data_IF_247994907045
#
_entry.id   IF_247994907045
#
_cell.length_a   1.000
_cell.length_b   1.000
_cell.length_c   1.000
_cell.angle_alpha   90.00
_cell.angle_beta   90.00
_cell.angle_gamma   90.00
#
_symmetry.space_group_name_H-M   'P 1'
#
loop_
_entity.id
_entity.type
_entity.pdbx_description
1 polymer ?
#
# COMPACT_ATOMS: atom_id res chain seq x y z
N UNK A 1 -5.88 16.42 15.67
CA UNK A 1 -4.97 14.48 15.55
C UNK A 1 -6.41 13.91 14.37
N UNK A 2 -6.64 13.67 13.34
CA UNK A 2 -7.34 13.12 12.41
C UNK A 2 -7.63 11.45 13.57
N UNK A 3 -8.73 11.57 13.46
CA UNK A 3 -8.84 10.13 14.27
C UNK A 3 -9.71 9.03 13.50
N UNK A 4 -10.57 9.25 12.17
CA UNK A 4 -10.97 8.23 11.61
C UNK A 4 -10.18 7.62 10.39
N UNK A 5 -10.19 6.51 10.34
CA UNK A 5 -9.86 5.60 9.56
C UNK A 5 -11.04 4.67 8.77
N UNK A 6 -11.79 5.31 8.48
CA UNK A 6 -12.96 4.56 8.40
C UNK A 6 -13.40 4.05 6.63
N UNK A 7 -13.19 2.95 6.17
CA UNK A 7 -12.64 2.53 4.74
C UNK A 7 -14.24 2.10 4.33
N UNK A 8 -15.19 2.43 3.84
CA UNK A 8 -16.25 1.58 3.20
C UNK A 8 -15.71 0.68 1.92
N UNK A 9 -15.74 -0.29 2.15
CA UNK A 9 -15.64 -1.78 1.11
C UNK A 9 -17.15 -1.54 0.59
N UNK A 10 -17.65 -1.81 -0.55
CA UNK A 10 -18.56 -2.10 -1.34
C UNK A 10 -17.91 -3.74 -2.25
N UNK A 11 -17.82 -4.54 -1.97
CA UNK A 11 -17.64 -6.11 -2.40
C UNK A 11 -18.79 -6.60 -2.74
N UNK A 12 -19.86 -6.11 -3.15
CA UNK A 12 -21.12 -6.58 -3.74
C UNK A 12 -20.85 -5.83 -5.09
N UNK A 13 -20.29 -6.82 -6.45
CA UNK A 13 -20.34 -6.25 -7.79
C UNK A 13 -21.30 -5.47 -8.56
N UNK A 14 -22.51 -5.90 -8.01
CA UNK A 14 -23.84 -5.20 -8.45
C UNK A 14 -24.33 -4.06 -7.60
N UNK A 15 -23.27 -3.80 -6.76
CA UNK A 15 -23.66 -2.27 -5.97
C UNK A 15 -23.65 -1.18 -6.72
N UNK A 16 -24.77 -0.45 -6.84
CA UNK A 16 -24.65 1.05 -7.26
C UNK A 16 -24.52 1.52 -6.15
N UNK A 17 -23.52 2.92 -5.92
CA UNK A 17 -23.21 3.87 -5.10
C UNK A 17 -24.21 5.58 -5.35
N UNK A 18 -24.99 5.78 -4.32
CA UNK A 18 -25.47 7.35 -4.58
C UNK A 18 -25.21 7.81 -3.54
N UNK A 19 -26.45 9.36 -3.45
CA UNK A 19 -26.56 10.10 -2.11
C UNK A 19 -27.67 9.88 -2.08
N UNK A 20 -28.15 10.29 -0.48
CA UNK A 20 -29.54 10.76 -0.28
C UNK A 20 -29.37 12.10 1.03
N UNK A 21 -29.67 13.39 0.67
CA UNK A 21 -28.82 14.28 1.49
C UNK A 21 -27.34 14.61 1.75
N UNK A 22 -26.74 13.97 2.90
CA UNK A 22 -25.20 13.95 3.29
C UNK A 22 -25.34 12.26 3.36
N UNK A 23 -26.03 11.33 3.55
CA UNK A 23 -25.34 9.99 3.69
C UNK A 23 -25.25 9.30 1.98
N UNK A 24 -24.39 8.49 2.33
CA UNK A 24 -23.92 7.32 0.81
C UNK A 24 -24.89 6.37 1.38
N UNK A 25 -25.83 6.00 -0.08
CA UNK A 25 -26.77 4.95 -0.10
C UNK A 25 -26.29 3.50 -0.80
N UNK A 26 -25.75 2.82 -1.31
CA UNK A 26 -25.74 1.36 -1.21
C UNK A 26 -26.90 0.70 -1.91
N UNK A 27 -27.29 0.17 -3.07
CA UNK A 27 -28.22 -0.19 -3.71
C UNK A 27 -27.92 -1.52 -4.42
N UNK A 28 -28.90 -2.58 -4.78
CA UNK A 28 -29.01 -3.20 -5.28
C UNK A 28 -29.97 -4.14 -6.17
N UNK A 29 -30.03 -3.97 -7.38
CA UNK A 29 -31.23 -3.60 -8.43
C UNK A 29 -32.21 -2.90 -7.93
N UNK A 30 -32.16 -1.83 -7.64
CA UNK A 30 -32.87 -0.53 -7.04
C UNK A 30 -33.20 -1.05 -5.66
N UNK A 31 -32.90 -1.67 -4.73
CA UNK A 31 -33.42 -1.83 -3.20
C UNK A 31 -32.26 -1.46 -2.33
N UNK A 32 -32.46 -0.04 -1.63
CA UNK A 32 -31.50 0.04 -0.44
C UNK A 32 -30.68 -1.37 0.35
N UNK A 33 -29.57 -1.41 0.32
CA UNK A 33 -29.16 -2.19 1.10
C UNK A 33 -28.04 -2.19 2.22
N UNK A 34 -27.69 -0.54 2.33
CA UNK A 34 -26.70 -0.21 3.32
C UNK A 34 -27.00 1.68 3.12
N UNK A 35 -27.12 2.31 4.13
CA UNK A 35 -26.87 3.46 4.33
C UNK A 35 -25.49 4.26 5.18
N UNK A 36 -25.21 5.22 5.10
CA UNK A 36 -24.17 6.00 6.40
C UNK A 36 -23.56 6.97 6.11
N UNK A 37 -23.82 7.90 6.71
CA UNK A 37 -23.44 9.32 6.64
C UNK A 37 -21.84 9.76 6.73
N UNK A 38 -21.83 10.63 5.31
CA UNK A 38 -20.51 10.44 4.85
C UNK A 38 -19.55 11.34 5.41
N UNK A 39 -19.73 11.98 6.57
CA UNK A 39 -19.25 12.36 7.91
C UNK A 39 -18.60 11.33 8.35
N UNK A 40 -18.61 10.41 8.52
CA UNK A 40 -18.08 8.74 8.82
C UNK A 40 -16.96 8.24 8.30
N UNK A 41 -17.12 9.10 7.16
CA UNK A 41 -16.73 7.78 6.09
C UNK A 41 -15.15 8.80 5.52
N UNK A 42 -13.97 8.17 5.19
CA UNK A 42 -12.46 8.74 4.53
C UNK A 42 -12.33 8.04 3.43
N UNK A 43 -12.99 6.89 2.77
CA UNK A 43 -12.21 6.63 2.07
C UNK A 43 -13.37 5.74 1.43
N UNK A 44 -13.81 5.36 0.23
CA UNK A 44 -14.74 4.12 -0.28
C UNK A 44 -14.02 3.73 -1.67
N UNK A 45 -14.13 2.39 -1.12
CA UNK A 45 -14.06 1.48 -2.23
C UNK A 45 -14.65 0.43 -2.54
N UNK A 46 -15.21 0.44 -3.84
CA UNK A 46 -16.10 -0.44 -4.81
C UNK A 46 -15.42 -1.26 -5.55
N UNK A 47 -15.86 -2.87 -5.48
CA UNK A 47 -15.42 -3.77 -6.42
C UNK A 47 -16.19 -4.49 -7.38
N UNK A 48 -16.38 -3.32 -8.52
CA UNK A 48 -17.51 -3.88 -9.74
C UNK A 48 -17.37 -2.87 -10.43
N UNK A 49 -18.73 -2.82 -11.52
CA UNK A 49 -18.60 -2.36 -12.68
C UNK A 49 -19.63 -1.12 -12.67
N UNK A 50 -20.70 -1.16 -11.63
CA UNK A 50 -22.15 -0.35 -11.40
C UNK A 50 -21.48 1.09 -11.60
N UNK A 51 -20.93 1.60 -11.09
CA UNK A 51 -20.07 2.67 -10.55
C UNK A 51 -20.88 3.66 -9.39
N UNK A 52 -21.05 4.90 -9.54
CA UNK A 52 -21.65 5.88 -8.39
C UNK A 52 -22.20 6.42 -9.18
N UNK A 53 -23.23 7.66 -8.35
CA UNK A 53 -24.19 8.87 -8.84
C UNK A 53 -23.11 10.13 -9.04
N UNK A 54 -22.97 10.58 -10.11
CA UNK A 54 -22.76 12.31 -10.37
C UNK A 54 -22.59 13.07 -8.76
N UNK A 55 -23.55 12.68 -8.17
CA UNK A 55 -24.45 13.24 -6.77
C UNK A 55 -23.94 13.25 -5.43
N UNK A 56 -23.29 11.48 -5.78
CA UNK A 56 -22.39 11.18 -4.92
C UNK A 56 -20.39 11.09 -4.76
N UNK A 57 -20.41 11.63 -6.53
CA UNK A 57 -19.32 11.89 -6.64
C UNK A 57 -18.69 13.00 -5.73
N UNK A 58 -19.90 14.42 -5.94
CA UNK A 58 -19.67 15.45 -6.05
C UNK A 58 -19.91 15.31 -3.91
N UNK A 59 -20.31 14.96 -3.44
CA UNK A 59 -20.30 14.60 -2.17
C UNK A 59 -19.21 14.50 -1.74
N UNK A 60 -18.61 13.31 -2.02
CA UNK A 60 -17.34 13.07 -1.85
C UNK A 60 -15.85 13.84 -1.86
N UNK A 61 -16.12 14.59 -2.83
CA UNK A 61 -15.28 16.10 -3.14
C UNK A 61 -15.09 16.65 -2.10
N UNK A 62 -16.66 17.26 -1.99
CA UNK A 62 -16.82 18.31 -1.50
C UNK A 62 -16.40 17.54 0.60
N UNK A 63 -16.29 16.85 0.96
CA UNK A 63 -16.07 16.68 1.96
C UNK A 63 -14.75 15.76 2.05
N UNK A 64 -13.96 15.79 1.16
CA UNK A 64 -12.70 14.74 1.25
C UNK A 64 -12.62 13.51 1.12
N UNK A 65 -13.73 12.88 0.67
CA UNK A 65 -13.76 11.50 0.97
C UNK A 65 -13.26 11.40 -0.57
N UNK A 66 -12.38 10.19 -0.62
CA UNK A 66 -11.65 9.54 -1.59
C UNK A 66 -12.62 8.26 -1.99
N UNK A 67 -12.91 8.06 -3.23
CA UNK A 67 -14.07 7.34 -4.27
C UNK A 67 -13.22 6.31 -5.30
N UNK A 68 -13.05 5.54 -5.10
CA UNK A 68 -12.07 4.48 -5.36
C UNK A 68 -13.02 3.30 -6.20
N UNK A 69 -12.88 3.10 -7.89
CA UNK A 69 -13.17 2.41 -8.52
C UNK A 69 -12.44 1.00 -8.56
N UNK A 70 -12.61 -0.38 -8.33
CA UNK A 70 -11.51 -1.44 -8.33
C UNK A 70 -12.60 -2.78 -9.29
N UNK A 71 -12.04 -3.38 -9.95
CA UNK A 71 -12.80 -4.48 -10.80
C UNK A 71 -13.09 -5.43 -9.84
N UNK A 72 -13.62 -6.53 -9.92
CA UNK A 72 -13.74 -7.51 -8.84
C UNK A 72 -13.03 -7.95 -8.42
N UNK A 73 -11.96 -8.17 -9.21
CA UNK A 73 -10.69 -9.28 -8.74
C UNK A 73 -9.56 -7.87 -7.81
N UNK A 74 -9.67 -6.56 -7.66
CA UNK A 74 -8.91 -6.03 -7.36
C UNK A 74 -8.42 -4.89 -7.85
N UNK A 75 -8.24 -5.14 -9.21
CA UNK A 75 -7.84 -3.88 -10.08
C UNK A 75 -7.98 -3.18 -10.23
N UNK A 76 -7.77 -1.85 -9.85
CA UNK A 76 -7.25 -0.40 -10.14
C UNK A 76 -8.30 -0.30 -11.28
N UNK A 77 -9.01 0.32 -11.33
CA UNK A 77 -10.09 1.17 -12.55
C UNK A 77 -10.38 2.27 -12.68
N UNK A 78 -10.15 3.52 -12.01
CA UNK A 78 -10.52 4.43 -12.09
C UNK A 78 -10.49 5.56 -10.41
N UNK A 79 -10.67 6.67 -10.41
CA UNK A 79 -10.60 7.57 -8.92
C UNK A 79 -11.61 8.63 -9.30
N UNK A 80 -12.63 8.75 -8.58
CA UNK A 80 -13.31 10.16 -8.52
C UNK A 80 -12.51 11.10 -7.54
N UNK A 81 -12.37 12.35 -8.41
CA UNK A 81 -10.90 13.23 -8.00
C UNK A 81 -12.28 14.69 -7.90
N UNK A 82 -12.29 15.36 -6.79
CA UNK A 82 -13.01 16.82 -6.95
C UNK A 82 -11.94 17.74 -7.58
N UNK A 83 -12.25 19.06 -7.23
CA UNK A 83 -11.42 19.97 -7.52
C UNK A 83 -10.17 19.94 -6.69
N UNK A 84 -8.88 20.25 -7.78
CA UNK A 84 -7.81 19.97 -6.87
C UNK A 84 -7.43 21.30 -6.02
N UNK A 85 -7.21 20.68 -4.52
CA UNK A 85 -7.44 21.54 -3.42
C UNK A 85 -5.42 21.53 -3.06
N UNK A 86 -5.23 22.49 -1.85
CA UNK A 86 -3.97 22.43 -1.17
C UNK A 86 -3.24 23.12 -2.22
N UNK A 87 -1.60 23.29 -1.41
CA UNK A 87 -0.45 24.76 -1.45
C UNK A 87 0.02 24.42 -3.03
N UNK A 88 -0.96 25.29 -4.26
CA UNK A 88 0.36 25.23 -5.36
C UNK A 88 1.66 25.46 -5.16
N UNK A 89 1.99 25.83 -4.34
CA UNK A 89 3.63 26.42 -3.80
C UNK A 89 4.18 25.00 -3.44
N UNK A 90 4.04 23.94 -2.77
CA UNK A 90 4.35 22.79 -2.28
C UNK A 90 4.35 22.03 -3.68
N UNK A 91 3.23 21.63 -4.57
CA UNK A 91 3.47 21.42 -5.89
C UNK A 91 4.42 21.72 -6.77
N UNK A 92 4.58 22.83 -6.95
CA UNK A 92 5.86 24.08 -7.83
C UNK A 92 6.93 23.40 -7.54
N UNK A 93 7.17 23.16 -5.89
CA UNK A 93 8.38 23.11 -5.76
C UNK A 93 8.60 21.30 -5.37
N UNK A 94 7.62 20.68 -5.44
CA UNK A 94 7.82 18.63 -5.87
C UNK A 94 8.11 18.82 -7.09
N UNK A 95 7.83 19.46 -8.46
CA UNK A 95 8.03 19.32 -9.24
C UNK A 95 9.27 19.57 -9.92
N UNK A 96 9.53 20.77 -9.43
CA UNK A 96 10.86 21.21 -9.48
C UNK A 96 12.33 20.20 -8.93
N UNK A 97 11.87 20.08 -7.71
CA UNK A 97 13.03 18.79 -6.89
C UNK A 97 12.64 17.68 -7.91
N UNK A 98 11.67 16.89 -8.03
CA UNK A 98 11.61 15.75 -9.09
C UNK A 98 12.42 15.67 -10.61
N UNK A 99 12.59 17.26 -10.93
CA UNK A 99 13.51 17.61 -12.08
C UNK A 99 14.90 17.59 -11.88
N UNK A 100 14.99 17.35 -10.27
CA UNK A 100 16.73 17.84 -9.97
C UNK A 100 16.80 16.57 -9.82
N UNK A 101 18.19 15.94 -10.33
CA UNK A 101 18.81 14.60 -10.56
C UNK A 101 19.30 14.12 -9.16
N UNK A 102 19.78 15.52 -8.57
CA UNK A 102 20.76 15.01 -6.88
C UNK A 102 19.53 14.60 -5.98
N UNK A 103 18.31 15.29 -6.29
CA UNK A 103 17.54 15.36 -5.19
C UNK A 103 16.46 14.04 -4.90
N UNK A 104 16.48 13.90 -6.22
CA UNK A 104 15.65 12.50 -6.71
C UNK A 104 16.44 11.19 -6.78
N UNK A 105 17.56 11.41 -6.53
CA UNK A 105 18.25 10.42 -6.27
C UNK A 105 18.55 9.75 -4.60
N UNK A 106 18.96 11.01 -3.69
CA UNK A 106 18.58 11.35 -2.53
C UNK A 106 17.39 11.01 -2.04
N UNK A 107 16.37 10.99 -2.53
CA UNK A 107 14.67 10.89 -1.95
C UNK A 107 15.22 8.80 -2.21
N UNK A 108 15.05 8.51 -3.64
CA UNK A 108 15.01 7.33 -4.19
C UNK A 108 16.14 6.36 -3.16
N UNK A 109 17.24 6.81 -2.35
CA UNK A 109 18.37 6.27 -1.15
C UNK A 109 17.66 6.24 -0.45
N UNK A 110 16.59 6.69 0.15
CA UNK A 110 15.64 7.08 1.34
C UNK A 110 15.00 6.01 1.18
N UNK A 111 13.70 5.70 0.25
CA UNK A 111 12.71 4.86 0.69
C UNK A 111 13.16 4.12 -0.29
N UNK A 112 14.54 3.39 -0.95
CA UNK A 112 15.07 1.96 -0.80
C UNK A 112 16.12 1.52 0.17
N UNK A 113 16.55 2.28 0.88
CA UNK A 113 17.52 1.90 2.04
C UNK A 113 16.19 1.62 3.37
N UNK A 114 15.33 2.52 3.19
CA UNK A 114 14.12 2.01 4.39
C UNK A 114 13.43 0.80 3.96
N UNK A 115 13.09 0.35 2.05
CA UNK A 115 12.54 -1.01 2.23
C UNK A 115 13.03 -2.19 2.49
N UNK A 116 14.64 -1.63 2.47
CA UNK A 116 15.88 -3.39 2.46
C UNK A 116 15.51 -3.46 3.84
N UNK A 117 15.89 -2.07 4.71
CA UNK A 117 15.91 -2.30 6.09
C UNK A 117 14.45 -2.97 6.60
N UNK A 118 13.62 -2.35 6.36
CA UNK A 118 12.22 -3.26 7.10
C UNK A 118 11.86 -5.17 6.73
N UNK A 119 12.59 -5.17 5.26
CA UNK A 119 12.69 -6.76 5.03
C UNK A 119 13.90 -7.31 5.96
N UNK A 120 14.78 -6.52 6.50
CA UNK A 120 15.66 -7.03 7.16
C UNK A 120 15.11 -7.30 8.35
N UNK A 121 14.37 -6.44 8.99
CA UNK A 121 13.80 -6.07 10.20
C UNK A 121 13.07 -7.68 10.47
N UNK A 122 11.58 -8.05 9.56
CA UNK A 122 11.14 -8.99 9.49
C UNK A 122 11.77 -10.11 9.87
N UNK A 123 12.72 -10.10 9.22
CA UNK A 123 13.52 -11.49 8.52
C UNK A 123 14.39 -11.58 9.99
N UNK A 124 15.06 -10.88 10.69
CA UNK A 124 15.27 -10.33 12.24
C UNK A 124 14.53 -10.96 13.35
N UNK A 125 13.41 -10.60 13.08
CA UNK A 125 12.24 -10.81 14.07
C UNK A 125 11.63 -12.37 13.88
N UNK A 126 11.80 -12.76 12.44
CA UNK A 126 11.48 -14.12 12.66
C UNK A 126 12.21 -15.17 13.10
N UNK A 127 13.74 -15.36 12.93
CA UNK A 127 14.30 -15.59 13.60
C UNK A 127 14.69 -15.69 15.38
N UNK A 128 14.38 -14.30 15.70
CA UNK A 128 14.41 -14.40 16.92
C UNK A 128 13.12 -15.15 17.74
N UNK A 129 11.92 -15.26 16.69
CA UNK A 129 10.58 -15.40 17.64
C UNK A 129 10.91 -16.93 17.43
N UNK A 130 11.06 -17.50 16.36
CA UNK A 130 11.13 -18.84 15.52
C UNK A 130 12.51 -20.01 16.00
N UNK A 131 13.42 -18.94 16.10
CA UNK A 131 14.83 -19.88 16.41
C UNK A 131 15.64 -19.84 14.83
N UNK A 132 17.03 -19.95 15.35
CA UNK A 132 17.87 -19.66 14.00
C UNK A 132 17.44 -20.50 12.47
N UNK A 133 17.17 -19.83 11.55
CA UNK A 133 17.80 -20.34 9.94
C UNK A 133 18.77 -19.71 9.48
N UNK A 134 19.88 -20.58 9.19
CA UNK A 134 20.88 -19.97 8.04
C UNK A 134 20.99 -18.83 7.24
N UNK A 135 19.93 -19.58 6.24
CA UNK A 135 19.70 -19.09 4.49
C UNK A 135 19.19 -17.81 5.50
N UNK A 136 17.85 -17.87 5.92
CA UNK A 136 17.46 -16.40 6.70
C UNK A 136 18.74 -15.38 6.96
N UNK A 137 19.48 -15.82 7.83
CA UNK A 137 20.86 -15.00 8.60
C UNK A 137 21.37 -14.69 7.35
N UNK A 138 22.05 -15.77 6.01
CA UNK A 138 22.53 -15.13 5.01
C UNK A 138 22.03 -13.98 3.90
N UNK A 139 20.64 -14.32 4.04
CA UNK A 139 19.94 -12.91 3.34
C UNK A 139 19.56 -11.51 3.96
N UNK A 140 19.88 -11.72 5.51
CA UNK A 140 19.97 -10.50 5.74
C UNK A 140 21.58 -9.91 6.18
N UNK A 141 22.41 -10.52 5.97
CA UNK A 141 23.54 -10.34 5.83
C UNK A 141 24.08 -9.55 4.28
N UNK A 142 23.15 -10.15 3.37
CA UNK A 142 23.05 -10.03 2.06
C UNK A 142 22.11 -8.58 2.31
N UNK A 143 21.03 -8.54 2.63
CA UNK A 143 20.13 -7.43 2.78
C UNK A 143 21.05 -5.78 3.30
N UNK A 144 21.98 -6.13 4.54
CA UNK A 144 22.88 -5.18 4.58
C UNK A 144 23.78 -4.91 3.84
N UNK A 145 24.70 -5.40 2.40
CA UNK A 145 25.05 -5.06 1.98
C UNK A 145 24.34 -4.20 0.59
N UNK A 146 23.22 -4.89 0.17
CA UNK A 146 22.15 -3.72 -0.62
C UNK A 146 21.87 -2.43 -0.02
N UNK A 147 21.93 -2.62 1.57
CA UNK A 147 21.20 -1.26 2.01
C UNK A 147 22.67 -0.35 1.81
N UNK A 148 24.06 -0.73 2.17
CA UNK A 148 25.21 -0.07 2.03
C UNK A 148 25.31 0.54 1.10
N UNK A 149 25.37 -0.76 -0.19
CA UNK A 149 25.14 0.26 -2.03
C UNK A 149 24.45 0.89 -2.07
N UNK A 150 22.98 1.14 -1.75
CA UNK A 150 22.08 2.19 -1.71
C UNK A 150 22.74 3.54 -1.75
N UNK A 151 23.08 3.57 -0.47
CA UNK A 151 23.77 4.68 0.33
C UNK A 151 24.77 5.15 -0.77
N UNK A 152 25.55 4.44 -1.20
CA UNK A 152 26.52 5.28 -2.25
C UNK A 152 26.12 5.03 -3.88
N UNK A 153 25.05 4.56 -3.29
CA UNK A 153 24.70 4.27 -5.65
C UNK A 153 25.12 5.82 -5.67
N UNK A 154 25.14 6.21 -7.10
CA UNK A 154 25.08 7.55 -7.76
C UNK A 154 24.37 7.66 -9.27
N UNK A 155 23.42 6.69 -9.06
CA UNK A 155 22.14 7.32 -9.90
C UNK A 155 20.61 5.84 -9.52
N UNK A 156 20.19 6.95 -10.18
CA UNK A 156 18.83 6.09 -9.95
C UNK A 156 18.71 4.54 -10.18
N UNK A 157 18.87 4.26 -11.40
CA UNK A 157 18.87 3.25 -12.25
C UNK A 157 19.97 2.46 -11.16
N UNK A 158 20.80 2.35 -10.74
CA UNK A 158 22.14 1.90 -9.75
C UNK A 158 20.79 1.65 -8.18
N UNK A 159 20.42 2.46 -7.85
CA UNK A 159 19.30 2.24 -6.89
C UNK A 159 18.27 0.91 -7.48
N UNK A 160 17.64 1.32 -8.14
CA UNK A 160 16.90 0.09 -8.85
C UNK A 160 17.62 -1.03 -9.29
N UNK A 161 18.52 -1.03 -9.40
CA UNK A 161 19.14 -2.88 -9.88
C UNK A 161 19.29 -2.93 -8.27
N UNK A 162 19.75 -2.54 -7.36
CA UNK A 162 19.89 -2.93 -5.95
C UNK A 162 18.84 -3.35 -5.31
N UNK A 163 17.45 -2.59 -5.60
CA UNK A 163 15.79 -2.66 -5.08
C UNK A 163 15.58 -4.30 -5.35
N UNK A 164 16.37 -4.12 -7.07
CA UNK A 164 15.78 -6.05 -7.21
C UNK A 164 16.57 -6.98 -6.92
N UNK A 165 17.86 -6.91 -6.92
CA UNK A 165 18.60 -8.12 -5.95
C UNK A 165 18.31 -7.85 -4.43
N UNK A 166 17.73 -6.83 -3.72
CA UNK A 166 17.64 -7.21 -2.27
C UNK A 166 16.16 -7.81 -2.51
N UNK A 167 15.47 -7.56 -3.44
CA UNK A 167 13.97 -8.26 -3.34
C UNK A 167 14.04 -9.48 -3.92
N UNK A 168 14.43 -10.04 -4.54
CA UNK A 168 15.31 -11.02 -5.03
C UNK A 168 15.85 -11.83 -3.78
N UNK A 169 16.62 -11.64 -2.95
CA UNK A 169 16.93 -12.55 -1.68
C UNK A 169 15.95 -12.39 -0.90
N UNK A 170 15.53 -11.01 -0.48
CA UNK A 170 13.86 -11.43 0.51
C UNK A 170 13.00 -12.50 0.03
N UNK A 171 12.69 -12.21 -1.48
CA UNK A 171 11.61 -13.14 -1.72
C UNK A 171 11.72 -14.87 -1.81
N UNK A 172 13.66 -14.79 -2.17
CA UNK A 172 14.12 -16.50 -1.77
C UNK A 172 13.84 -17.24 -1.00
N UNK A 173 13.45 -16.32 0.53
CA UNK A 173 13.28 -17.39 1.84
C UNK A 173 11.97 -16.49 2.09
N UNK A 174 11.41 -16.39 1.68
CA UNK A 174 10.08 -15.86 2.21
C UNK A 174 8.97 -17.05 2.11
N UNK A 175 9.21 -17.93 1.84
CA UNK A 175 8.48 -19.22 2.05
C UNK A 175 8.47 -19.97 3.10
N UNK A 176 9.85 -19.77 4.02
CA UNK A 176 10.55 -20.03 4.91
C UNK A 176 9.84 -19.32 6.42
N UNK A 177 9.33 -18.19 6.07
CA UNK A 177 8.63 -17.42 6.78
C UNK A 177 6.92 -18.53 7.17
N UNK A 178 6.59 -19.12 6.56
CA UNK A 178 5.32 -19.90 6.48
C UNK A 178 5.96 -20.94 7.84
N UNK A 179 4.96 -20.83 8.73
CA UNK A 179 4.84 -21.83 10.06
C UNK A 179 3.50 -22.60 9.47
N UNK A 180 2.90 -22.61 9.15
CA UNK A 180 1.64 -23.13 8.75
C UNK A 180 1.15 -23.72 7.31
N UNK A 181 0.10 -24.70 6.46
CA UNK A 181 0.06 -24.50 5.13
C UNK A 181 0.88 -24.68 4.46
N UNK A 182 2.42 -24.75 4.50
CA UNK A 182 3.33 -24.86 3.66
C UNK A 182 3.16 -25.73 1.99
N UNK A 183 2.34 -26.55 2.65
CA UNK A 183 2.21 -27.52 1.36
C UNK A 183 0.75 -27.16 0.16
N UNK A 184 0.26 -26.07 0.76
CA UNK A 184 -1.03 -25.61 0.34
C UNK A 184 -0.60 -24.09 -0.25
N UNK A 185 0.54 -23.65 0.19
CA UNK A 185 0.67 -22.48 -0.23
C UNK A 185 2.17 -22.36 -0.44
N UNK A 186 2.51 -22.97 -1.77
CA UNK A 186 3.19 -22.82 -2.51
C UNK A 186 3.89 -21.97 -2.69
N UNK A 187 5.07 -20.92 -3.04
CA UNK A 187 5.69 -19.62 -3.33
C UNK A 187 6.98 -20.32 -3.94
N UNK A 188 7.41 -19.65 -5.37
CA UNK A 188 8.62 -20.12 -5.76
C UNK A 188 9.20 -18.42 -5.93
N UNK A 189 8.73 -17.73 -5.73
CA UNK A 189 9.40 -16.01 -5.75
C UNK A 189 8.07 -15.10 -6.05
N UNK A 190 8.41 -13.92 -6.32
CA UNK A 190 7.74 -12.92 -6.64
C UNK A 190 7.25 -12.69 -8.09
N UNK A 191 5.46 -12.84 -8.41
CA UNK A 191 5.05 -12.65 -9.57
C UNK A 191 3.76 -12.21 -9.84
N UNK A 192 3.64 -11.24 -11.06
CA UNK A 192 2.78 -10.37 -11.04
C UNK A 192 1.66 -9.80 -12.15
N UNK A 193 2.34 -10.92 -13.23
CA UNK A 193 1.19 -10.61 -14.36
C UNK A 193 1.16 -11.66 -15.03
N UNK A 194 -0.30 -12.17 -14.73
CA UNK A 194 -1.17 -12.72 -13.80
C UNK A 194 -0.31 -13.14 -12.10
N UNK A 195 -0.68 -13.36 -11.25
CA UNK A 195 -0.16 -13.75 -10.36
C UNK A 195 -0.14 -15.62 -10.10
N UNK A 196 0.66 -16.05 -10.18
CA UNK A 196 0.96 -17.90 -10.33
C UNK A 196 0.43 -18.65 -9.14
N UNK A 197 0.13 -18.30 -7.90
CA UNK A 197 0.04 -19.04 -6.65
C UNK A 197 -0.63 -18.04 -6.03
N UNK A 198 -1.02 -17.85 -4.81
CA UNK A 198 -2.32 -17.50 -3.92
C UNK A 198 -1.44 -16.48 -3.21
N UNK A 199 -0.19 -16.73 -2.41
CA UNK A 199 0.81 -15.78 -2.06
C UNK A 199 0.59 -14.52 -2.82
N UNK A 200 1.05 -14.61 -4.09
CA UNK A 200 1.31 -13.30 -5.35
C UNK A 200 0.25 -12.94 -5.11
N UNK A 201 -1.13 -13.73 -5.57
CA UNK A 201 -2.67 -12.77 -5.55
C UNK A 201 -2.75 -12.26 -4.30
N UNK A 202 -2.44 -12.81 -3.37
CA UNK A 202 -2.51 -11.69 -1.74
C UNK A 202 -1.77 -10.48 -1.64
N UNK A 203 -0.21 -11.14 -1.85
CA UNK A 203 0.75 -9.51 -1.99
C UNK A 203 0.27 -8.11 -3.07
N UNK A 204 -0.35 -8.95 -4.31
CA UNK A 204 -0.88 -7.77 -4.99
C UNK A 204 -1.61 -6.98 -4.78
N UNK A 205 -2.69 -7.90 -4.28
CA UNK A 205 -4.36 -7.27 -3.58
C UNK A 205 -3.82 -5.92 -2.17
N UNK A 206 -2.77 -6.76 -1.48
CA UNK A 206 -3.10 -5.70 -0.66
C UNK A 206 -1.59 -4.55 -0.98
N UNK A 207 -0.91 -4.83 -1.99
CA UNK A 207 -0.62 -3.59 -2.30
C UNK A 207 -1.20 -3.18 -2.80
N UNK A 208 -1.87 -2.96 -3.65
CA UNK A 208 -2.82 -2.09 -4.44
C UNK A 208 -3.67 -1.37 -3.19
N UNK A 209 -3.84 -2.24 -2.23
CA UNK A 209 -4.53 -1.37 -0.88
C UNK A 209 -4.00 -0.24 -0.11
N UNK A 210 -2.63 -0.35 -0.14
CA UNK A 210 -1.38 0.59 -0.17
C UNK A 210 -1.35 1.48 -0.56
N UNK A 211 -1.47 1.02 -2.02
CA UNK A 211 -0.99 2.16 -3.14
C UNK A 211 -2.23 3.40 -3.17
N UNK A 212 -3.31 2.82 -3.16
CA UNK A 212 -4.77 3.36 -2.73
C UNK A 212 -4.55 4.30 -1.68
N UNK A 213 -4.21 3.56 -0.24
CA UNK A 213 -4.01 4.43 0.92
C UNK A 213 -3.11 5.98 0.86
N UNK A 214 -1.89 5.13 0.47
CA UNK A 214 -0.66 6.38 -0.29
C UNK A 214 -1.22 7.16 -1.20
N UNK A 215 -2.22 7.09 -2.21
CA UNK A 215 -2.63 8.07 -3.11
C UNK A 215 -3.87 8.79 -2.54
N UNK A 216 -3.92 8.60 -1.75
CA UNK A 216 -4.84 9.46 -0.90
C UNK A 216 -4.69 9.94 -0.06
N UNK A 217 -3.58 9.58 0.66
CA UNK A 217 -2.63 10.49 1.53
C UNK A 217 -2.09 11.62 1.14
N UNK A 218 -1.30 11.28 -0.31
CA UNK A 218 -0.76 12.55 -1.00
C UNK A 218 -1.44 13.70 -1.25
N UNK A 219 -2.74 13.09 -2.31
CA UNK A 219 -3.33 14.21 -2.57
C UNK A 219 -4.87 15.07 -0.99
N UNK A 220 -4.27 14.24 -0.07
CA UNK A 220 -5.16 14.97 0.97
C UNK A 220 -3.97 16.05 1.65
N UNK A 221 -2.38 16.07 1.11
CA UNK A 221 -1.81 17.06 1.78
C UNK A 221 -1.41 18.09 0.56
N UNK A 222 -1.77 17.60 -0.58
CA UNK A 222 -1.53 18.48 -1.36
C UNK A 222 -0.36 18.12 -2.31
N UNK A 223 0.04 17.19 -2.36
CA UNK A 223 0.96 16.47 -2.93
C UNK A 223 0.52 15.52 -4.29
N UNK A 224 1.51 15.74 -5.83
CA UNK A 224 0.64 14.69 -7.05
C UNK A 224 1.13 13.30 -6.96
N UNK A 225 0.57 12.57 -6.42
CA UNK A 225 0.52 11.51 -6.53
C UNK A 225 1.62 10.83 -8.20
N UNK A 226 1.05 11.50 -9.08
CA UNK A 226 1.86 11.06 -10.09
C UNK A 226 3.38 11.01 -10.33
N UNK A 227 3.73 12.54 -9.49
CA UNK A 227 4.98 12.84 -9.96
C UNK A 227 6.06 12.32 -8.80
N UNK A 228 6.65 11.29 -8.97
CA UNK A 228 7.44 10.88 -7.88
C UNK A 228 8.87 10.89 -8.53
N UNK A 229 10.34 10.21 -7.75
CA UNK A 229 11.24 10.58 -7.81
C UNK A 229 12.18 9.59 -8.05
N UNK A 230 12.03 8.31 -7.88
CA UNK A 230 12.38 6.75 -8.38
C UNK A 230 12.20 6.50 -9.51
N UNK A 231 10.44 6.35 -9.28
CA UNK A 231 9.26 5.79 -10.51
C UNK A 231 9.80 6.51 -11.68
N UNK A 232 10.16 5.85 -12.77
CA UNK A 232 9.75 6.64 -13.88
C UNK A 232 8.37 7.19 -14.60
N UNK A 233 8.66 8.38 -15.11
CA UNK A 233 6.90 8.90 -15.13
C UNK A 233 6.29 8.57 -16.50
N UNK A 234 5.13 7.91 -15.97
CA UNK A 234 4.26 7.52 -17.09
C UNK A 234 3.13 7.69 -16.84
N UNK A 235 2.20 8.33 -18.10
CA UNK A 235 0.82 8.51 -18.20
C UNK A 235 -0.20 7.33 -17.29
N UNK A 236 -0.69 8.07 -16.47
CA UNK A 236 -1.73 7.10 -15.43
C UNK A 236 -0.69 6.32 -14.39
N UNK A 237 0.63 6.44 -14.45
CA UNK A 237 1.16 5.63 -13.16
C UNK A 237 1.65 6.72 -12.00
N UNK A 238 0.89 6.38 -11.01
CA UNK A 238 1.09 7.13 -9.55
C UNK A 238 2.58 6.86 -8.60
N UNK A 239 3.54 7.12 -9.63
CA UNK A 239 4.82 7.10 -9.10
C UNK A 239 5.43 7.43 -7.87
N UNK A 240 4.99 8.68 -7.47
CA UNK A 240 5.14 8.77 -5.96
C UNK A 240 4.31 7.99 -4.80
N UNK A 241 3.22 7.64 -5.55
CA UNK A 241 2.57 6.86 -4.58
C UNK A 241 3.39 5.52 -4.66
N UNK A 242 3.84 4.93 -5.61
CA UNK A 242 4.92 3.61 -5.56
C UNK A 242 6.54 4.09 -4.82
N UNK A 243 6.77 4.99 -4.75
CA UNK A 243 8.02 5.54 -3.86
C UNK A 243 7.80 5.30 -2.59
N UNK A 244 6.58 5.78 -2.48
CA UNK A 244 6.54 6.01 -0.76
C UNK A 244 5.93 4.76 -0.42
N UNK A 245 5.46 4.06 -1.15
CA UNK A 245 4.86 2.56 -0.39
C UNK A 245 5.52 1.44 -0.37
N UNK A 246 7.46 2.29 -0.64
CA UNK A 246 8.02 1.28 -0.53
C UNK A 246 8.54 0.78 0.87
N UNK A 247 8.66 1.74 1.52
CA UNK A 247 8.81 1.73 3.40
C UNK A 247 7.99 0.83 3.58
N UNK A 248 6.52 0.70 3.25
CA UNK A 248 5.63 0.29 4.35
C UNK A 248 4.93 -0.76 3.43
N UNK A 249 5.44 -1.53 2.81
CA UNK A 249 5.25 -2.87 2.09
C UNK A 249 5.37 -4.06 2.51
N UNK A 250 6.61 -3.99 2.94
CA UNK A 250 7.09 -5.18 4.24
C UNK A 250 5.98 -5.14 5.56
N UNK A 251 5.25 -4.35 6.53
CA UNK A 251 5.22 -4.09 7.31
C UNK A 251 3.77 -4.20 7.85
N UNK A 252 3.01 -3.69 6.33
CA UNK A 252 2.09 -3.22 5.95
C UNK A 252 1.01 -4.38 5.23
N UNK A 253 1.96 -4.73 4.39
CA UNK A 253 1.70 -6.35 3.39
C UNK A 253 2.02 -7.52 3.38
N UNK A 254 3.71 -7.67 3.44
CA UNK A 254 3.87 -9.16 3.77
C UNK A 254 3.41 -9.29 5.05
N UNK A 255 3.76 -8.51 6.42
CA UNK A 255 3.36 -9.22 7.64
C UNK A 255 1.68 -9.40 7.43
N UNK A 256 0.83 -9.19 6.93
CA UNK A 256 -0.30 -9.68 6.75
C UNK A 256 -0.88 -10.66 6.23
N UNK A 257 -0.34 -10.78 5.18
CA UNK A 257 -0.34 -12.12 4.32
C UNK A 257 0.23 -13.57 5.39
N UNK A 258 1.43 -13.09 5.71
CA UNK A 258 1.63 -14.36 6.53
C UNK A 258 1.11 -14.39 7.64
N UNK A 259 0.77 -13.70 7.92
CA UNK A 259 -0.25 -13.31 9.28
C UNK A 259 -1.12 -14.31 9.30
N UNK A 260 -2.14 -14.02 8.18
CA UNK A 260 -3.74 -14.50 7.51
C UNK A 260 -2.93 -16.05 7.09
N UNK A 261 -2.22 -16.13 6.92
CA UNK A 261 -1.91 -18.14 6.59
C UNK A 261 -1.17 -18.47 7.39
N UNK A 262 -0.63 -18.16 8.05
CA UNK A 262 0.40 -18.39 9.60
C UNK A 262 -0.75 -18.80 10.68
N UNK A 263 -1.98 -18.07 10.75
CA UNK A 263 -3.24 -17.71 11.75
C UNK A 263 -4.49 -18.69 10.79
N UNK A 264 -3.84 -19.43 10.02
CA UNK A 264 -5.16 -19.91 9.17
C UNK A 264 -6.76 -19.18 9.06
N UNK A 265 -6.28 -18.36 8.66
CA UNK A 265 -7.49 -17.08 8.69
C UNK A 265 -8.07 -17.15 7.16
N UNK A 266 -6.95 -17.67 6.17
CA UNK A 266 -6.91 -18.03 4.74
C UNK A 266 -6.99 -19.35 4.44
N UNK A 267 -7.12 -19.53 3.46
CA UNK A 267 -7.04 -21.14 3.17
C UNK A 267 -6.85 -21.67 1.59
N UNK A 268 -6.26 -22.45 0.91
CA UNK A 268 -5.99 -22.57 -0.69
C UNK A 268 -7.62 -22.72 -1.26
N UNK A 269 -8.80 -23.01 -0.51
CA UNK A 269 -10.46 -22.95 -1.17
C UNK A 269 -10.98 -21.39 -1.10
N UNK A 270 -10.15 -20.40 -0.44
CA UNK A 270 -10.25 -19.28 -0.58
C UNK A 270 -9.57 -18.67 -2.17
N UNK A 271 -9.08 -19.47 -3.14
CA UNK A 271 -8.57 -19.22 -4.37
C UNK A 271 -9.12 -20.28 -5.04
N UNK A 272 -9.12 -19.32 -6.59
CA UNK A 272 -9.23 -20.57 -8.01
C UNK A 272 -8.40 -19.70 -8.75
N UNK A 273 -7.82 -20.76 -9.91
CA UNK A 273 -6.95 -20.98 -10.76
C UNK A 273 -8.02 -20.14 -12.02
N UNK A 274 -7.93 -19.51 -12.55
CA UNK A 274 -8.75 -18.88 -13.85
C UNK A 274 -7.62 -18.60 -14.93
N UNK A 275 -7.97 -20.04 -15.49
CA UNK A 275 -6.85 -20.18 -16.62
C UNK A 275 -5.52 -19.85 -17.13
N UNK A 276 -5.59 -18.63 -17.78
CA UNK A 276 -4.24 -17.87 -18.06
C UNK A 276 -4.16 -16.63 -17.19
N UNK A 277 -5.69 -16.48 -16.61
CA UNK A 277 -5.62 -14.83 -15.91
C UNK A 277 -4.50 -15.42 -14.25
N UNK A 278 -4.21 -16.64 -14.45
CA UNK A 278 -3.34 -17.01 -12.89
C UNK A 278 -4.37 -17.21 -11.84
N UNK A 279 -3.60 -17.03 -10.79
CA UNK A 279 -5.04 -17.23 -9.19
C UNK A 279 -5.47 -16.17 -9.08
N UNK A 280 -6.21 -16.09 -8.70
CA UNK A 280 -7.21 -14.89 -8.14
C UNK A 280 -7.98 -15.36 -7.21
N UNK A 281 -8.56 -14.66 -5.85
CA UNK A 281 -9.24 -14.71 -4.83
C UNK A 281 -10.71 -15.21 -5.03
N UNK A 282 -11.25 -16.25 -4.52
CA UNK A 282 -12.55 -15.78 -4.25
C UNK A 282 -12.89 -14.30 -3.53
N UNK A 283 -14.94 -14.29 -3.78
CA UNK A 283 -15.52 -13.39 -2.80
C UNK A 283 -14.94 -13.67 -1.17
N UNK A 284 -15.12 -14.50 -0.83
CA UNK A 284 -15.03 -15.04 0.64
C UNK A 284 -13.55 -14.32 1.47
N UNK A 285 -12.52 -15.46 -0.14
CA UNK A 285 -10.91 -15.15 0.28
C UNK A 285 -10.40 -12.89 0.74
N UNK A 286 -11.37 -12.21 -0.41
CA UNK A 286 -10.89 -10.75 -0.49
C UNK A 286 -11.86 -10.30 1.10
N UNK A 287 -12.70 -10.99 1.32
CA UNK A 287 -13.47 -10.38 2.67
C UNK A 287 -12.72 -10.48 3.56
N UNK A 288 -12.37 -11.21 3.85
CA UNK A 288 -10.85 -12.16 4.56
C UNK A 288 -10.34 -11.17 4.79
N UNK A 289 -9.26 -10.91 3.48
CA UNK A 289 -8.30 -9.84 3.96
C UNK A 289 -8.56 -8.88 4.39
N UNK A 290 -9.27 -7.98 3.67
CA UNK A 290 -9.77 -6.53 3.51
C UNK A 290 -10.88 -6.26 4.95
N UNK A 291 -10.81 -7.51 5.78
CA UNK A 291 -11.62 -7.30 7.17
C UNK A 291 -10.37 -7.29 8.21
N UNK A 292 -9.25 -8.08 8.05
CA UNK A 292 -7.90 -7.87 8.15
C UNK A 292 -7.21 -6.66 7.94
N UNK A 293 -7.52 -6.17 6.90
CA UNK A 293 -6.73 -5.01 6.46
C UNK A 293 -7.22 -3.70 7.28
N UNK A 294 -8.93 -4.07 7.82
CA UNK A 294 -9.29 -2.81 8.27
C UNK A 294 -9.22 -2.96 9.74
N UNK A 295 -8.88 -4.08 10.20
CA UNK A 295 -8.39 -4.53 11.89
C UNK A 295 -7.33 -3.79 11.79
N UNK A 296 -6.15 -4.36 10.90
CA UNK A 296 -4.75 -3.92 11.11
C UNK A 296 -4.91 -2.47 11.31
N UNK A 297 -5.83 -1.62 10.56
CA UNK A 297 -5.65 -0.10 10.09
C UNK A 297 -5.80 0.37 11.51
N UNK A 298 -6.02 -0.02 12.25
CA UNK A 298 -7.04 0.18 13.36
C UNK A 298 -5.44 0.19 14.91
N UNK A 299 -4.77 -0.74 14.46
CA UNK A 299 -3.90 -1.00 15.72
C UNK A 299 -3.33 0.00 16.11
N UNK A 300 -2.28 0.32 17.11
CA UNK A 300 -1.77 1.40 17.57
C UNK A 300 -0.01 1.17 17.31
N UNK A 301 0.60 1.52 17.00
CA UNK A 301 2.42 2.05 17.00
C UNK A 301 2.51 3.11 17.59
N UNK A 302 4.16 3.00 18.27
CA UNK A 302 4.66 4.05 18.14
C UNK A 302 5.58 5.03 17.51
N UNK A 303 5.32 5.89 16.50
CA UNK A 303 5.28 6.48 14.95
C UNK A 303 7.43 6.40 15.49
N UNK A 304 8.22 6.07 14.63
CA UNK A 304 9.47 5.88 15.23
C UNK A 304 10.22 7.34 15.07
N UNK A 305 9.62 8.33 14.32
CA UNK A 305 10.25 9.94 14.36
C UNK A 305 9.80 10.68 15.06
N UNK A 306 8.39 10.03 15.20
CA UNK A 306 7.50 11.42 16.01
C UNK A 306 7.43 10.91 17.47
N UNK A 307 7.80 9.60 18.00
CA UNK A 307 7.58 8.67 19.39
C UNK A 307 6.33 9.13 19.66
N UNK A 308 5.35 9.31 18.49
CA UNK A 308 3.52 9.43 18.98
C UNK A 308 3.02 8.12 18.92
N UNK A 309 2.10 7.97 19.69
CA UNK A 309 1.18 7.07 19.08
C UNK A 309 0.04 7.09 18.20
N UNK A 310 0.11 6.46 16.81
CA UNK A 310 -0.37 6.91 15.89
C UNK A 310 -1.02 5.40 15.09
N UNK A 311 -2.17 5.11 14.91
CA UNK A 311 -2.96 4.24 14.37
C UNK A 311 -2.36 3.94 13.07
N UNK A 312 -1.82 2.29 12.63
CA UNK A 312 -1.47 2.31 11.25
C UNK A 312 -2.13 2.25 10.41
N UNK A 313 -3.06 2.45 9.91
CA UNK A 313 -4.18 3.39 8.50
C UNK A 313 -3.22 4.67 9.03
N UNK A 314 -2.77 5.23 9.57
CA UNK A 314 -2.27 7.11 9.28
C UNK A 314 -1.03 6.45 8.77
N UNK A 315 -0.26 5.99 8.87
CA UNK A 315 1.11 6.16 8.82
C UNK A 315 1.62 6.29 7.26
N UNK A 316 0.55 5.87 6.41
CA UNK A 316 0.24 6.75 4.33
C UNK A 316 0.45 8.20 4.87
N UNK A 317 -0.59 8.75 5.47
CA UNK A 317 -0.59 10.25 6.36
C UNK A 317 0.57 10.79 6.56
N UNK A 318 1.07 10.35 7.61
CA UNK A 318 2.27 10.60 8.46
C UNK A 318 3.33 10.77 7.51
N UNK A 319 3.88 9.74 6.69
CA UNK A 319 4.66 9.65 5.84
C UNK A 319 3.92 10.73 4.70
N UNK A 320 3.65 10.84 3.78
CA UNK A 320 3.13 12.11 3.41
C UNK A 320 3.16 13.46 3.34
N UNK A 321 3.09 13.64 5.25
CA UNK A 321 2.85 14.91 6.11
C UNK A 321 4.49 15.34 5.96
N UNK A 322 5.50 14.42 6.20
CA UNK A 322 6.56 14.22 6.82
C UNK A 322 7.51 14.33 5.29
N UNK A 323 6.98 14.29 4.46
CA UNK A 323 7.70 13.94 3.01
C UNK A 323 7.26 15.97 2.33
N UNK A 324 6.23 16.09 2.68
CA UNK A 324 5.69 17.42 2.80
C UNK A 324 6.30 18.60 3.00
N UNK A 325 6.98 18.75 4.50
CA UNK A 325 7.29 19.30 5.33
C UNK A 325 9.51 19.07 5.06
N UNK A 326 9.43 18.05 4.15
CA UNK A 326 11.09 17.86 3.78
C UNK A 326 11.27 19.05 2.49
N UNK A 327 10.14 18.50 2.04
CA UNK A 327 10.36 19.22 0.28
C UNK A 327 10.36 21.17 0.54
N UNK A 328 9.14 21.58 1.72
CA UNK A 328 9.14 22.63 2.40
C UNK A 328 10.60 23.37 2.87
N UNK A 329 11.21 22.33 3.28
CA UNK A 329 12.43 22.40 3.89
C UNK A 329 12.25 22.71 5.64
N UNK A 330 11.32 22.49 6.08
CA UNK A 330 10.55 22.27 7.36
C UNK A 330 11.20 21.63 8.07
N UNK A 331 11.92 20.17 7.76
CA UNK A 331 12.83 19.72 8.41
C UNK A 331 13.69 19.15 7.16
N UNK A 332 15.17 18.87 7.88
CA UNK A 332 16.25 18.37 7.23
C UNK A 332 16.47 17.47 6.34
N UNK A 333 15.95 16.50 6.52
CA UNK A 333 15.55 15.48 5.91
C UNK A 333 14.28 14.57 6.01
N UNK A 334 14.26 13.48 5.07
CA UNK A 334 12.81 12.95 4.99
C UNK A 334 12.87 11.76 5.64
N UNK A 335 12.11 11.20 7.07
CA UNK A 335 12.65 10.39 8.10
C UNK A 335 11.46 9.04 7.76
N UNK A 336 12.77 8.35 6.99
CA UNK A 336 11.41 6.86 6.58
C UNK A 336 11.00 6.12 7.55
N UNK A 337 10.08 5.00 7.48
CA UNK A 337 10.07 4.75 8.31
C UNK A 337 10.23 3.69 8.45
N UNK A 338 10.76 3.14 9.69
CA UNK A 338 11.63 2.23 9.91
C UNK A 338 10.59 1.14 10.98
N UNK A 339 10.47 0.10 11.04
CA UNK A 339 10.00 -1.15 11.64
C UNK A 339 11.10 -1.33 13.31
N UNK A 340 10.91 -1.36 14.27
CA UNK A 340 11.42 -1.86 15.64
C UNK A 340 11.33 -3.33 15.40
#
# INVERSE_FOLDING_TARGET
MRILLNTLYVTTPEAYLSKDGLNVVISVKQNEIFRIPIHNIEQIITFGYMGASPGLMKLCADNNVSLTFLSPQGRYISRSQGPTRGNVLLRKAQYKNSDEPNYALHLSKLFIGGKIQNYRNILRRFIRDNGDDEAIERVCEELLRCKRRVLNAESIDSVRGIEGEAATAYFGVFSRLLLNQKEDFVFEGRNRRPPKDAINAMLSFVYTLICNDMTSALETIGLDPYVGFMHTLRPGRASLSLDMMEELRAYLGDRLVLSLINRKQITIKDFIKQGDEGIVMTDSGRKIILSAWQNRKKELIIHPYLNEKVSIGLLPYVQAMLLARFIRKDIDDYPVFLIK
#
